data_IF_466093744084
#
_entry.id   IF_466093744084
#
_cell.length_a   1.000
_cell.length_b   1.000
_cell.length_c   1.000
_cell.angle_alpha   90.00
_cell.angle_beta   90.00
_cell.angle_gamma   90.00
#
_symmetry.space_group_name_H-M   'P 1'
#
loop_
_entity.id
_entity.type
_entity.pdbx_description
1 polymer ?
#
# COMPACT_ATOMS: atom_id res chain seq x y z
N UNK A 1 1.23 -19.91 10.21
CA UNK A 1 1.20 -19.09 9.08
C UNK A 1 0.90 -17.58 8.97
N UNK A 2 1.38 -16.27 9.00
CA UNK A 2 0.58 -15.55 8.88
C UNK A 2 0.87 -14.83 7.49
N UNK A 3 -0.32 -14.31 6.36
CA UNK A 3 0.32 -14.37 5.20
C UNK A 3 0.04 -12.63 5.20
N UNK A 4 0.96 -11.73 4.40
CA UNK A 4 0.48 -10.24 4.43
C UNK A 4 1.40 -10.37 2.71
N UNK A 5 1.07 -8.95 2.32
CA UNK A 5 1.26 -8.39 1.03
C UNK A 5 1.84 -6.87 0.88
N UNK A 6 2.49 -7.21 -0.55
CA UNK A 6 2.80 -5.55 -0.86
C UNK A 6 2.02 -4.99 -1.86
N UNK A 7 1.55 -3.40 -1.12
CA UNK A 7 0.57 -2.97 -2.29
C UNK A 7 1.77 -1.78 -3.05
N UNK A 8 1.92 -1.52 -4.22
CA UNK A 8 2.82 -0.65 -4.48
C UNK A 8 2.08 0.89 -4.59
N UNK A 9 2.70 1.69 -4.84
CA UNK A 9 2.30 2.92 -4.60
C UNK A 9 2.26 3.86 -5.86
N UNK A 10 1.69 3.06 -6.90
CA UNK A 10 1.64 3.32 -8.00
C UNK A 10 0.11 3.38 -8.58
N UNK A 11 -0.75 3.08 -7.73
CA UNK A 11 -1.97 3.72 -8.31
C UNK A 11 -2.77 4.83 -7.75
N UNK A 12 -3.65 5.35 -8.93
CA UNK A 12 -4.48 6.77 -8.35
C UNK A 12 -5.45 6.02 -7.40
N UNK A 13 -5.87 7.28 -6.83
CA UNK A 13 -6.40 6.50 -5.02
C UNK A 13 -7.99 6.27 -5.84
N UNK A 14 -8.47 6.26 -6.77
CA UNK A 14 -9.40 5.70 -7.59
C UNK A 14 -9.46 4.19 -7.25
N UNK A 15 -8.44 3.49 -7.83
CA UNK A 15 -8.43 2.26 -8.40
C UNK A 15 -7.03 1.58 -6.90
N UNK A 16 -6.82 2.50 -6.20
CA UNK A 16 -5.90 1.81 -5.28
C UNK A 16 -6.72 1.40 -4.15
N UNK A 17 -7.39 2.21 -3.39
CA UNK A 17 -8.83 2.21 -2.55
C UNK A 17 -9.26 0.61 -2.65
N UNK A 18 -9.99 0.12 -3.43
CA UNK A 18 -9.92 -0.97 -3.97
C UNK A 18 -8.97 -1.80 -3.52
N UNK A 19 -7.77 -2.00 -4.09
CA UNK A 19 -7.03 -3.04 -3.82
C UNK A 19 -6.93 -3.17 -2.13
N UNK A 20 -6.67 -2.11 -1.87
CA UNK A 20 -6.03 -1.77 0.13
C UNK A 20 -7.27 -2.67 0.58
N UNK A 21 -8.78 -1.98 0.44
CA UNK A 21 -9.87 -3.09 0.51
C UNK A 21 -9.68 -4.56 0.69
N UNK A 22 -9.45 -4.60 -0.90
CA UNK A 22 -9.68 -6.29 -0.95
C UNK A 22 -8.57 -6.98 -0.63
N UNK A 23 -7.13 -6.50 0.45
CA UNK A 23 -6.11 -7.27 1.06
C UNK A 23 -6.72 -7.63 2.64
N UNK A 24 -7.48 -6.60 2.87
CA UNK A 24 -8.11 -6.88 4.11
C UNK A 24 -9.31 -7.90 3.78
N UNK A 25 -10.26 -7.87 2.56
CA UNK A 25 -11.28 -8.73 2.44
C UNK A 25 -10.42 -10.02 2.05
N UNK A 26 -9.38 -10.71 1.84
CA UNK A 26 -8.97 -11.35 1.32
C UNK A 26 -8.04 -12.32 2.78
N UNK A 27 -8.13 -11.49 3.78
CA UNK A 27 -7.40 -11.89 5.03
C UNK A 27 -6.03 -12.04 5.53
N UNK A 28 -5.11 -11.40 4.58
CA UNK A 28 -3.91 -10.76 4.86
C UNK A 28 -3.82 -10.29 6.46
N UNK A 29 -3.09 -10.48 7.40
CA UNK A 29 -2.62 -10.37 8.54
C UNK A 29 -2.15 -9.13 8.71
N UNK A 30 -1.33 -8.12 7.38
CA UNK A 30 -1.01 -7.20 7.16
C UNK A 30 -0.94 -6.50 5.83
N UNK A 31 -0.78 -5.30 5.33
CA UNK A 31 -0.03 -4.62 4.11
C UNK A 31 0.69 -3.81 4.32
N UNK A 32 1.72 -3.73 3.27
CA UNK A 32 2.74 -2.74 3.34
C UNK A 32 2.84 -1.74 1.72
N UNK A 33 3.43 -0.71 1.95
CA UNK A 33 3.94 -0.39 0.72
C UNK A 33 5.48 0.05 0.59
N UNK A 34 6.52 0.46 -0.22
CA UNK A 34 7.70 1.31 0.42
C UNK A 34 7.51 2.53 0.22
N UNK A 35 8.61 3.03 1.19
CA UNK A 35 8.72 4.31 1.19
C UNK A 35 9.75 4.95 0.63
N UNK A 36 10.46 4.47 -0.41
CA UNK A 36 11.43 4.74 -1.54
C UNK A 36 10.64 5.74 -1.87
N UNK A 37 11.52 7.17 -2.46
CA UNK A 37 11.52 8.10 -3.44
C UNK A 37 10.75 7.74 -5.00
N UNK A 38 11.21 6.63 -5.76
CA UNK A 38 11.14 6.36 -6.68
C UNK A 38 11.63 4.47 -7.07
N UNK A 39 11.08 4.47 -7.88
CA UNK A 39 11.70 3.00 -8.62
C UNK A 39 11.85 2.53 -9.99
N UNK A 40 13.39 2.22 -10.19
CA UNK A 40 13.33 2.54 -11.84
C UNK A 40 12.33 2.76 -12.42
N UNK A 41 11.95 0.98 -12.73
CA UNK A 41 10.66 0.55 -13.58
C UNK A 41 9.67 1.63 -13.66
N UNK A 42 9.62 2.21 -12.85
CA UNK A 42 7.93 3.44 -12.75
C UNK A 42 8.55 4.53 -12.41
N UNK A 43 9.81 5.29 -13.57
CA UNK A 43 10.65 6.57 -13.68
C UNK A 43 9.54 7.12 -14.41
N UNK A 44 8.80 6.82 -15.50
CA UNK A 44 7.83 7.99 -16.34
C UNK A 44 6.58 7.66 -15.69
N UNK A 45 6.30 6.96 -14.28
CA UNK A 45 4.92 6.56 -14.16
C UNK A 45 4.78 7.22 -12.68
N UNK A 46 3.53 6.79 -11.42
CA UNK A 46 3.31 7.60 -10.66
C UNK A 46 4.53 6.73 -9.62
N UNK A 47 4.74 7.39 -8.25
CA UNK A 47 5.02 7.07 -7.41
C UNK A 47 5.05 7.95 -6.40
N UNK A 48 3.61 7.00 -5.47
CA UNK A 48 3.20 8.13 -4.35
C UNK A 48 3.62 8.01 -3.29
N UNK A 49 3.99 8.85 -2.27
CA UNK A 49 5.09 8.92 -0.99
C UNK A 49 4.23 7.63 -0.20
N UNK A 50 4.74 6.92 0.81
CA UNK A 50 4.57 5.81 1.77
C UNK A 50 3.43 6.16 2.72
N UNK A 51 3.60 7.52 3.34
CA UNK A 51 2.81 8.29 4.62
C UNK A 51 1.58 8.43 3.82
N UNK A 52 1.01 9.60 2.77
CA UNK A 52 -0.07 9.65 2.17
C UNK A 52 -0.73 8.34 1.67
N UNK A 53 -0.28 7.65 1.06
CA UNK A 53 -0.69 6.34 0.47
C UNK A 53 -1.07 5.37 1.94
N UNK A 54 -1.02 5.23 2.98
CA UNK A 54 -0.98 4.35 4.24
C UNK A 54 -1.83 5.39 5.04
N UNK A 55 -1.67 6.42 5.18
CA UNK A 55 -2.90 7.42 5.61
C UNK A 55 -4.44 6.97 4.90
N UNK A 56 -4.33 7.10 3.57
CA UNK A 56 -5.41 6.92 2.65
C UNK A 56 -5.66 5.18 3.12
N UNK A 57 -5.00 4.56 2.95
CA UNK A 57 -5.11 3.01 3.49
C UNK A 57 -6.29 2.70 4.34
N UNK A 58 -5.37 3.37 5.84
CA UNK A 58 -5.78 3.60 6.72
C UNK A 58 -7.67 3.87 6.83
N UNK A 59 -8.01 5.18 6.07
CA UNK A 59 -8.95 5.53 5.84
C UNK A 59 -10.14 4.43 5.23
N UNK A 60 -9.68 3.63 4.44
CA UNK A 60 -10.34 2.87 3.60
C UNK A 60 -10.47 1.47 4.66
N UNK A 61 -9.75 1.00 5.16
CA UNK A 61 -9.98 -0.64 5.63
C UNK A 61 -9.98 -0.22 7.19
N UNK A 62 -10.32 -1.14 7.45
CA UNK A 62 -10.88 -1.41 9.63
C UNK A 62 -9.83 -1.91 10.20
N UNK A 63 -9.20 -3.11 10.25
CA UNK A 63 -8.49 -3.62 10.48
C UNK A 63 -7.32 -4.53 10.17
N UNK A 64 -7.09 -3.99 8.91
CA UNK A 64 -5.84 -4.55 8.51
C UNK A 64 -4.73 -4.33 8.88
N UNK A 65 -3.59 -4.81 9.31
CA UNK A 65 -2.52 -3.90 9.94
C UNK A 65 -1.63 -2.99 8.59
N UNK A 66 -1.28 -1.89 8.95
CA UNK A 66 -0.80 -1.01 7.67
C UNK A 66 1.18 -0.48 7.81
N UNK A 67 1.85 -0.76 7.31
CA UNK A 67 3.30 -0.49 7.21
C UNK A 67 4.02 0.36 5.99
N UNK A 68 5.12 0.36 6.57
CA UNK A 68 6.33 0.13 5.47
C UNK A 68 6.76 -0.85 5.13
N UNK A 69 7.13 -1.86 4.26
CA UNK A 69 8.48 -2.63 3.89
C UNK A 69 9.36 -2.33 3.56
N UNK A 70 10.28 -2.19 4.29
CA UNK A 70 11.48 -1.25 4.29
C UNK A 70 11.27 0.76 4.08
N UNK A 71 11.77 1.57 5.59
CA UNK A 71 11.86 2.62 5.94
C UNK A 71 13.16 3.41 5.95
N UNK A 72 13.34 4.47 5.47
CA UNK A 72 14.63 4.91 5.40
C UNK A 72 15.16 5.87 6.73
#
# INVERSE_FOLDING_TARGET
>A
MRLSTVILPIHRWSEGQKIWQRAEDLGFDAAYTYDHLSWRSFRDAPWFGAVPTLTAAAAATESIRLGTLVTS
#
